data_IF_021384475360
#
_entry.id   IF_021384475360
#
_cell.length_a   1.000
_cell.length_b   1.000
_cell.length_c   1.000
_cell.angle_alpha   90.00
_cell.angle_beta   90.00
_cell.angle_gamma   90.00
#
_symmetry.space_group_name_H-M   'P 1'
#
loop_
_entity.id
_entity.type
_entity.pdbx_description
1 polymer ?
#
# COMPACT_ATOMS: atom_id res chain seq x y z
N UNK A 1 42.22 8.70 -6.05
CA UNK A 1 40.82 9.12 -7.02
C UNK A 1 40.18 7.87 -6.43
N UNK A 2 39.32 7.53 -5.31
CA UNK A 2 38.36 6.82 -4.64
C UNK A 2 37.04 7.48 -4.15
N UNK A 3 37.10 8.14 -4.04
CA UNK A 3 36.32 9.28 -2.92
C UNK A 3 35.16 9.84 -3.51
N UNK A 4 34.89 9.68 -5.18
CA UNK A 4 33.21 9.75 -5.57
C UNK A 4 32.88 9.03 -5.76
N UNK A 5 33.41 7.57 -5.87
CA UNK A 5 32.50 6.23 -5.91
C UNK A 5 31.85 5.46 -4.34
N UNK A 6 32.89 5.98 -4.09
CA UNK A 6 32.51 5.74 -2.25
C UNK A 6 31.40 6.87 -1.67
N UNK A 7 31.71 7.83 -2.12
CA UNK A 7 30.48 9.41 -1.59
C UNK A 7 29.05 8.50 -2.76
N UNK A 8 29.06 8.32 -3.98
CA UNK A 8 27.88 7.98 -4.47
C UNK A 8 27.11 6.41 -3.70
N UNK A 9 28.01 5.46 -3.64
CA UNK A 9 27.30 4.25 -2.96
C UNK A 9 27.03 4.93 -1.79
N UNK A 10 27.59 5.68 -0.89
CA UNK A 10 26.93 5.79 0.54
C UNK A 10 25.97 6.64 0.38
N UNK A 11 25.22 7.27 -0.53
CA UNK A 11 24.64 8.31 -0.89
C UNK A 11 23.06 7.47 -1.31
N UNK A 12 23.77 6.52 -1.87
CA UNK A 12 22.55 5.47 -2.65
C UNK A 12 21.98 4.28 -1.49
N UNK A 13 22.83 4.07 -0.17
CA UNK A 13 22.77 3.23 0.95
C UNK A 13 21.77 4.55 1.98
N UNK A 14 22.24 5.40 1.92
CA UNK A 14 21.48 6.35 2.48
C UNK A 14 19.61 6.20 1.97
N UNK A 15 19.77 6.25 0.52
CA UNK A 15 18.25 6.30 0.28
C UNK A 15 17.59 5.48 0.25
N UNK A 16 18.15 4.52 -0.35
CA UNK A 16 17.81 3.14 0.06
C UNK A 16 17.01 2.68 1.72
N UNK A 17 17.82 3.18 2.32
CA UNK A 17 17.26 2.74 4.05
C UNK A 17 16.83 3.85 3.92
N UNK A 18 16.71 4.85 4.01
CA UNK A 18 15.08 5.99 4.09
C UNK A 18 13.85 5.50 3.36
N UNK A 19 14.09 4.65 2.59
CA UNK A 19 12.90 4.84 1.39
C UNK A 19 12.67 3.20 1.97
N UNK A 20 13.22 2.19 2.70
CA UNK A 20 12.33 1.36 2.96
C UNK A 20 12.14 1.54 4.27
N UNK A 21 12.19 1.94 5.46
CA UNK A 21 11.75 2.76 6.47
C UNK A 21 10.53 3.32 6.36
N UNK A 22 10.42 4.27 5.41
CA UNK A 22 9.46 5.06 5.06
C UNK A 22 8.55 3.90 4.24
N UNK A 23 8.63 3.07 3.87
CA UNK A 23 7.42 1.74 3.22
C UNK A 23 7.15 1.50 4.47
N UNK A 24 7.71 0.86 5.13
CA UNK A 24 6.89 0.52 6.59
C UNK A 24 6.51 1.05 7.46
N UNK A 25 6.71 2.25 8.01
CA UNK A 25 5.90 3.40 8.14
C UNK A 25 4.60 3.28 7.72
N UNK A 26 4.95 3.86 6.27
CA UNK A 26 3.29 3.84 5.37
C UNK A 26 2.40 3.01 5.43
N UNK A 27 2.89 1.28 5.32
CA UNK A 27 2.55 -0.09 5.96
C UNK A 27 1.47 -0.12 7.25
N UNK A 28 2.54 0.80 7.96
CA UNK A 28 2.05 0.19 9.46
C UNK A 28 0.91 1.40 9.84
N UNK A 29 0.68 2.45 9.17
CA UNK A 29 -0.77 3.42 8.89
C UNK A 29 -1.21 3.10 8.50
N UNK A 30 -0.94 2.21 7.75
CA UNK A 30 -2.42 1.90 6.59
C UNK A 30 -3.44 0.74 7.01
N UNK A 31 -2.23 -0.12 7.78
CA UNK A 31 -2.85 -0.96 9.18
C UNK A 31 -3.32 -0.78 10.10
N UNK A 32 -3.15 0.35 10.54
CA UNK A 32 -3.82 1.34 11.75
C UNK A 32 -5.20 2.39 10.98
N UNK A 33 -5.30 2.21 9.89
CA UNK A 33 -6.49 2.96 9.25
C UNK A 33 -7.30 1.96 9.06
N UNK A 34 -6.86 1.10 8.23
CA UNK A 34 -7.93 -0.12 8.50
C UNK A 34 -8.87 -0.83 9.58
N UNK A 35 -7.87 -0.75 10.45
CA UNK A 35 -8.84 -0.75 12.24
C UNK A 35 -9.35 0.36 12.27
N UNK A 36 -9.12 1.47 11.91
CA UNK A 36 -9.96 2.20 12.60
C UNK A 36 -10.92 2.69 11.33
N UNK A 37 -11.14 2.46 10.43
CA UNK A 37 -12.28 2.58 9.68
C UNK A 37 -12.90 1.12 9.46
N UNK A 38 -12.89 0.12 10.37
CA UNK A 38 -13.61 -1.12 11.14
C UNK A 38 -14.20 -0.79 11.60
N UNK A 39 -13.32 0.01 12.76
CA UNK A 39 -14.35 0.26 14.07
C UNK A 39 -14.97 1.26 14.35
N UNK A 40 -14.70 2.44 12.92
CA UNK A 40 -16.16 3.92 12.49
C UNK A 40 -17.14 3.12 12.07
N UNK A 41 -17.74 1.82 11.77
CA UNK A 41 -18.83 1.31 11.08
C UNK A 41 -18.79 -0.14 11.70
N UNK A 42 -20.60 -0.36 11.38
CA UNK A 42 -21.31 -2.10 11.63
C UNK A 42 -20.10 -2.80 10.89
N UNK A 43 -20.22 -4.00 11.21
CA UNK A 43 -19.83 -5.40 10.67
C UNK A 43 -21.08 -5.48 9.85
N UNK A 44 -21.33 -5.50 9.28
CA UNK A 44 -22.43 -5.61 8.13
C UNK A 44 -21.96 -5.49 6.73
N UNK A 45 -23.29 -6.20 5.85
CA UNK A 45 -23.38 -5.65 4.38
C UNK A 45 -23.30 -4.04 3.42
N UNK A 46 -22.62 -4.02 2.54
CA UNK A 46 -22.09 -2.55 1.89
C UNK A 46 -21.16 -1.75 2.97
N UNK A 47 -20.50 -2.79 3.84
CA UNK A 47 -19.02 -1.62 4.34
C UNK A 47 -17.98 -1.75 4.26
N UNK A 48 -17.55 -0.63 3.73
CA UNK A 48 -16.26 -0.01 3.34
C UNK A 48 -14.80 -0.81 4.14
N UNK A 49 -13.82 -1.48 3.19
CA UNK A 49 -12.83 -2.50 3.93
C UNK A 49 -11.34 -1.56 3.10
N UNK A 50 -10.55 -1.44 3.98
CA UNK A 50 -9.45 -1.51 3.06
C UNK A 50 -8.28 -2.80 3.54
N UNK A 51 -8.62 -3.78 2.22
CA UNK A 51 -7.80 -4.66 2.11
C UNK A 51 -6.80 -5.22 2.01
N UNK A 52 -5.85 -5.61 2.86
CA UNK A 52 -5.14 -6.01 2.96
C UNK A 52 -4.52 -7.03 2.05
N UNK A 53 -3.49 -7.82 0.67
CA UNK A 53 -2.99 -8.60 -0.16
C UNK A 53 -1.65 -8.83 0.31
N UNK A 54 -1.26 -9.93 0.60
CA UNK A 54 0.64 -10.13 0.44
C UNK A 54 0.36 -10.87 -0.64
N UNK A 55 1.37 -11.21 -1.44
CA UNK A 55 1.83 -11.91 -2.84
C UNK A 55 2.30 -13.12 -2.17
N UNK A 56 2.31 -14.38 -3.02
CA UNK A 56 3.04 -15.83 -2.24
C UNK A 56 4.81 -15.15 -2.50
N UNK A 57 5.05 -14.44 -3.68
CA UNK A 57 6.32 -14.49 -3.64
C UNK A 57 6.61 -12.80 -3.23
N UNK A 58 7.63 -12.69 -2.57
CA UNK A 58 8.23 -11.22 -1.86
C UNK A 58 8.17 -10.32 -2.67
N UNK A 59 7.67 -9.31 -2.69
CA UNK A 59 7.93 -8.03 -3.93
C UNK A 59 7.61 -7.04 -2.80
N UNK A 60 9.01 -5.95 -3.71
CA UNK A 60 8.85 -4.77 -3.12
C UNK A 60 7.77 -3.92 -2.60
N UNK A 61 6.75 -3.89 -2.80
CA UNK A 61 5.38 -3.26 -2.59
C UNK A 61 4.61 -3.66 -1.75
N UNK A 62 5.11 -5.22 -1.09
CA UNK A 62 4.08 -5.59 -0.23
C UNK A 62 3.78 -5.07 1.11
N UNK A 63 2.91 -5.47 1.74
CA UNK A 63 1.67 -5.86 1.43
C UNK A 63 0.96 -4.80 -0.02
N UNK A 64 -0.21 -5.32 -0.98
CA UNK A 64 -1.15 -4.54 -1.56
C UNK A 64 -2.30 -3.75 -0.96
N UNK A 65 -2.94 -2.30 -0.65
CA UNK A 65 -4.34 -2.38 -0.52
C UNK A 65 -4.89 -2.15 -1.81
N UNK A 66 -6.40 -2.26 -1.31
CA UNK A 66 -7.71 -2.34 -2.50
C UNK A 66 -8.52 -1.97 -1.53
N UNK A 67 -9.17 -0.87 -2.05
CA UNK A 67 -10.61 -0.80 -1.69
C UNK A 67 -11.94 -2.27 -1.69
N UNK A 68 -13.01 -2.64 -1.01
CA UNK A 68 -13.67 -3.15 -1.41
C UNK A 68 -14.73 -2.86 -0.19
N UNK A 69 -16.15 -3.59 -0.46
CA UNK A 69 -17.25 -3.67 0.50
C UNK A 69 -17.33 -5.17 1.09
N UNK A 70 -17.92 -5.15 1.55
CA UNK A 70 -18.36 -6.40 2.56
C UNK A 70 -19.40 -6.66 2.03
N UNK A 71 -20.09 -8.05 1.46
CA UNK A 71 -21.00 -8.49 0.88
C UNK A 71 -21.45 -9.91 1.91
N UNK A 72 -22.78 -9.15 2.50
CA UNK A 72 -23.37 -10.68 2.86
C UNK A 72 -24.47 -11.35 2.03
N UNK A 73 -24.22 -12.62 1.76
CA UNK A 73 -25.66 -13.70 1.30
C UNK A 73 -26.26 -14.57 1.59
N UNK A 74 -26.83 -14.72 1.66
CA UNK A 74 -27.02 -15.85 2.57
C UNK A 74 -27.58 -17.46 1.31
N UNK A 75 -26.91 -18.62 1.40
CA UNK A 75 -26.99 -19.31 0.57
C UNK A 75 -27.76 -20.67 1.60
N UNK A 76 -28.95 -21.51 0.78
CA UNK A 76 -29.38 -22.35 1.79
C UNK A 76 -29.20 -22.71 3.35
N UNK A 77 -29.65 -21.53 4.04
CA UNK A 77 -29.57 -21.14 5.05
C UNK A 77 -28.27 -20.69 5.66
N UNK A 78 -27.08 -20.90 5.34
CA UNK A 78 -25.73 -20.67 5.42
C UNK A 78 -25.89 -19.01 4.96
N UNK A 79 -24.94 -18.42 6.29
CA UNK A 79 -24.66 -17.28 5.74
C UNK A 79 -23.42 -17.24 5.02
N UNK A 80 -22.68 -16.42 4.05
CA UNK A 80 -21.41 -16.43 3.03
C UNK A 80 -21.04 -15.01 3.30
N UNK A 81 -19.77 -14.71 3.81
CA UNK A 81 -19.13 -13.02 3.58
C UNK A 81 -18.15 -13.25 2.36
N UNK A 82 -18.75 -12.37 1.42
CA UNK A 82 -17.54 -12.12 0.49
C UNK A 82 -17.28 -10.45 0.20
N UNK A 83 -16.26 -10.41 -0.40
CA UNK A 83 -15.69 -9.21 -0.64
C UNK A 83 -15.93 -8.59 -2.28
N UNK A 84 -15.95 -7.61 -2.52
CA UNK A 84 -15.98 -6.76 -3.83
C UNK A 84 -15.45 -5.63 -4.04
N UNK A 85 -14.47 -5.46 -4.80
CA UNK A 85 -13.47 -4.45 -4.60
C UNK A 85 -13.98 -3.12 -5.91
N UNK A 86 -13.62 -1.56 -5.07
CA UNK A 86 -14.53 -0.62 -5.41
C UNK A 86 -12.92 0.00 -6.11
N UNK A 87 -13.76 1.20 -6.34
CA UNK A 87 -12.44 2.23 -6.80
C UNK A 87 -12.61 3.24 -6.04
N UNK A 88 -13.83 3.91 -6.04
CA UNK A 88 -14.29 5.03 -5.11
C UNK A 88 -14.83 4.77 -3.70
N UNK A 89 -14.18 4.64 -3.02
CA UNK A 89 -14.36 4.37 -1.68
C UNK A 89 -15.40 5.20 -0.83
N UNK A 90 -14.97 6.86 -1.27
CA UNK A 90 -15.83 8.00 -0.79
C UNK A 90 -17.49 7.73 -1.06
N UNK A 91 -17.48 7.06 -1.94
CA UNK A 91 -18.86 7.06 -2.74
C UNK A 91 -19.85 5.84 -2.41
N UNK A 92 -19.17 5.18 -2.28
CA UNK A 92 -19.30 3.55 -1.24
C UNK A 92 -19.41 4.20 -0.37
N UNK A 93 -18.92 4.51 0.61
CA UNK A 93 -18.84 4.87 2.60
C UNK A 93 -20.73 5.10 2.14
N UNK A 94 -21.49 4.70 3.96
CA UNK A 94 -22.65 5.24 4.74
C UNK A 94 -22.55 6.46 4.48
N UNK A 95 -23.47 7.02 4.46
CA UNK A 95 -24.14 8.47 4.94
C UNK A 95 -23.95 8.79 5.91
N UNK A 96 -24.48 10.33 6.62
CA UNK A 96 -24.62 10.65 8.06
C UNK A 96 -23.06 10.38 8.56
N UNK A 97 -23.10 10.02 9.83
CA UNK A 97 -22.01 10.33 11.01
C UNK A 97 -21.29 9.56 10.88
N UNK A 98 -21.45 8.10 10.36
CA UNK A 98 -20.60 6.87 10.09
C UNK A 98 -19.52 7.50 8.66
N UNK A 99 -20.49 8.32 7.92
CA UNK A 99 -19.85 8.38 6.46
C UNK A 99 -18.90 9.72 6.88
N UNK A 100 -19.27 10.87 7.56
CA UNK A 100 -18.35 12.15 8.37
C UNK A 100 -17.17 11.58 9.28
N UNK A 101 -17.53 10.33 9.76
CA UNK A 101 -16.39 9.94 10.23
C UNK A 101 -15.08 9.06 9.66
N UNK A 102 -15.67 8.28 8.68
CA UNK A 102 -14.92 7.71 7.24
C UNK A 102 -14.47 8.04 6.56
N UNK A 103 -14.87 9.13 6.18
CA UNK A 103 -14.29 10.79 4.67
C UNK A 103 -13.14 10.95 5.33
N UNK A 104 -12.35 11.12 6.23
CA UNK A 104 -10.75 11.54 7.18
C UNK A 104 -10.23 10.32 6.63
N UNK A 105 -10.61 9.21 7.22
CA UNK A 105 -9.69 7.90 7.22
C UNK A 105 -9.61 7.54 5.86
N UNK A 106 -10.50 7.33 4.87
CA UNK A 106 -10.36 6.86 3.41
C UNK A 106 -9.51 8.04 2.89
N UNK A 107 -9.67 9.24 3.02
CA UNK A 107 -8.97 10.33 2.42
C UNK A 107 -7.24 10.38 3.17
N UNK A 108 -6.90 9.95 3.86
CA UNK A 108 -5.35 10.06 4.45
C UNK A 108 -5.12 8.32 3.84
N UNK A 109 -6.25 7.40 3.94
CA UNK A 109 -5.38 6.02 3.15
C UNK A 109 -4.97 6.13 1.85
N UNK A 110 -6.07 6.82 0.50
CA UNK A 110 -5.68 6.98 -0.54
C UNK A 110 -4.36 7.80 -0.33
N UNK A 111 -4.25 9.15 -0.03
CA UNK A 111 -3.25 9.58 0.04
C UNK A 111 -1.46 8.48 0.45
N UNK A 112 -1.56 8.03 1.55
CA UNK A 112 -0.76 6.99 1.54
C UNK A 112 -0.69 5.58 0.49
N UNK A 113 -1.52 4.94 0.08
CA UNK A 113 -1.50 4.32 -1.24
C UNK A 113 -0.79 4.79 -2.38
N UNK A 114 -1.23 6.27 -2.82
CA UNK A 114 -0.68 6.89 -3.71
C UNK A 114 0.99 6.97 -3.61
N UNK A 115 1.49 7.53 -2.21
CA UNK A 115 2.61 7.90 -2.18
C UNK A 115 3.36 6.49 -1.89
N UNK A 116 2.72 5.07 -1.26
CA UNK A 116 3.64 3.76 -1.72
C UNK A 116 3.79 3.44 -3.04
N UNK A 117 2.26 3.41 -3.79
CA UNK A 117 2.56 2.82 -5.13
C UNK A 117 3.80 4.02 -5.86
N UNK A 118 4.10 5.53 -5.64
CA UNK A 118 5.14 6.21 -5.85
C UNK A 118 6.28 5.34 -5.55
N UNK A 119 6.56 5.63 -4.04
CA UNK A 119 7.69 4.62 -3.59
C UNK A 119 8.43 3.19 -4.25
N UNK A 120 7.22 2.14 -4.49
CA UNK A 120 7.27 1.28 -4.91
C UNK A 120 7.70 1.09 -6.49
N UNK A 121 7.29 2.25 -7.55
CA UNK A 121 7.70 2.80 -8.63
C UNK A 121 8.99 2.55 -8.85
N UNK A 122 9.57 3.75 -7.84
CA UNK A 122 10.89 4.41 -7.87
C UNK A 122 11.69 2.99 -7.38
N UNK A 123 11.52 2.18 -6.87
CA UNK A 123 12.35 0.97 -6.55
C UNK A 123 12.29 0.16 -7.96
N UNK A 124 11.50 -0.13 -8.48
CA UNK A 124 11.06 -0.98 -9.78
C UNK A 124 11.66 -0.37 -11.03
N UNK A 125 11.94 1.11 -10.76
CA UNK A 125 12.61 1.85 -11.46
C UNK A 125 14.35 1.26 -11.27
N UNK A 126 14.36 2.08 -10.38
CA UNK A 126 15.93 1.53 -9.95
C UNK A 126 16.72 0.19 -10.15
N UNK A 127 15.57 -1.22 -9.90
CA UNK A 127 16.20 -2.55 -9.82
C UNK A 127 16.00 -3.03 -11.41
N UNK A 128 15.60 -1.93 -12.45
CA UNK A 128 15.59 -2.37 -14.44
C UNK A 128 16.49 -1.46 -14.69
N UNK A 129 17.39 -0.48 -14.17
CA UNK A 129 18.80 -0.08 -14.80
C UNK A 129 19.89 -1.17 -15.02
N UNK A 130 20.13 -1.17 -15.81
CA UNK A 130 21.25 -1.84 -16.34
C UNK A 130 22.70 -1.51 -15.56
N UNK A 131 23.31 -2.29 -14.88
CA UNK A 131 24.89 -1.85 -13.95
C UNK A 131 25.79 -1.55 -15.48
N UNK A 132 25.89 -0.34 -15.84
CA UNK A 132 27.02 0.06 -16.18
C UNK A 132 28.13 -0.82 -15.88
N UNK A 133 28.90 -1.88 -16.71
CA UNK A 133 30.06 -2.38 -16.05
C UNK A 133 31.25 -1.90 -16.87
N UNK A 134 31.92 -0.94 -16.63
CA UNK A 134 33.21 -0.24 -17.55
C UNK A 134 33.66 -1.13 -18.03
N UNK A 135 34.10 -1.29 -19.68
CA UNK A 135 35.02 -2.50 -20.45
C UNK A 135 36.33 -3.12 -19.08
N UNK A 136 36.64 -3.98 -19.23
CA UNK A 136 37.91 -4.52 -18.63
C UNK A 136 38.70 -4.22 -19.42
N UNK A 137 40.21 -3.67 -18.73
CA UNK A 137 41.00 -3.05 -19.27
C UNK A 137 41.67 -4.01 -20.34
N UNK A 138 42.15 -3.60 -21.19
CA UNK A 138 43.00 -4.91 -22.62
C UNK A 138 44.12 -5.51 -21.53
N UNK A 139 44.52 -6.83 -21.84
CA UNK A 139 45.40 -7.33 -21.61
C UNK A 139 46.76 -7.49 -21.87
#
# INVERSE_FOLDING_TARGET
MSDLHDEVEQILQQIATKSVVSLAQINRRLAELDAQIKAAQPNSSGSVILHSRRHEKPCAGCPHYSWSIWLESTKRGVRHYSRYTIDNPQQRKRRGDIGRKLSPLIHEAEKLMALKKKLTASFAYLNKQPLYLPPEPPV
#
